data_IF_925341961345
#
_entry.id   IF_925341961345
#
_cell.length_a   1.000
_cell.length_b   1.000
_cell.length_c   1.000
_cell.angle_alpha   90.00
_cell.angle_beta   90.00
_cell.angle_gamma   90.00
#
_symmetry.space_group_name_H-M   'P 1'
#
loop_
_entity.id
_entity.type
_entity.pdbx_description
1 polymer ?
#
# COMPACT_ATOMS: atom_id res chain seq x y z
N UNK A 1 47.33 47.79 32.20
CA UNK A 1 47.13 47.09 30.70
C UNK A 1 47.08 45.90 30.53
N UNK A 2 45.81 45.16 30.35
CA UNK A 2 45.09 44.05 30.02
C UNK A 2 45.49 43.58 28.83
N UNK A 3 45.95 43.12 28.03
CA UNK A 3 45.55 42.72 26.93
C UNK A 3 44.74 41.30 26.87
N UNK A 4 43.31 41.47 26.26
CA UNK A 4 42.28 40.37 26.17
C UNK A 4 43.00 39.20 24.37
N UNK A 5 43.39 38.34 25.05
CA UNK A 5 43.40 37.34 23.60
C UNK A 5 41.95 37.07 23.14
N UNK A 6 41.73 37.85 22.11
CA UNK A 6 40.34 37.04 21.74
C UNK A 6 40.69 35.51 20.54
N UNK A 7 40.19 34.97 21.49
CA UNK A 7 40.23 33.38 21.03
C UNK A 7 38.85 33.47 19.80
N UNK A 8 39.50 33.26 18.78
CA UNK A 8 38.53 32.94 17.23
C UNK A 8 38.04 31.81 17.27
N UNK A 9 36.65 31.36 17.56
CA UNK A 9 36.13 29.84 17.68
C UNK A 9 36.57 30.19 16.00
N UNK A 10 37.04 29.22 15.75
CA UNK A 10 36.88 28.39 14.48
C UNK A 10 36.37 27.66 14.82
N UNK A 11 34.79 27.51 14.17
CA UNK A 11 33.60 26.58 14.11
C UNK A 11 34.06 25.82 12.72
N UNK A 12 35.31 24.74 12.89
CA UNK A 12 35.18 23.74 12.08
C UNK A 12 33.46 22.99 11.42
N UNK A 13 33.45 23.66 10.65
CA UNK A 13 32.18 23.61 9.47
C UNK A 13 32.80 21.87 9.07
N UNK A 14 32.35 21.06 9.90
CA UNK A 14 32.15 19.54 9.88
C UNK A 14 31.70 19.67 8.18
N UNK A 15 32.07 19.50 7.01
CA UNK A 15 31.22 18.85 5.88
C UNK A 15 30.14 18.23 5.87
N UNK A 16 28.87 18.83 5.43
CA UNK A 16 27.41 18.73 5.34
C UNK A 16 27.53 16.87 5.00
N UNK A 17 27.90 15.61 6.02
CA UNK A 17 27.71 14.37 5.48
C UNK A 17 26.21 13.79 5.45
N UNK A 18 25.55 13.95 4.15
CA UNK A 18 24.01 13.93 3.55
C UNK A 18 23.67 12.85 4.69
N UNK A 19 22.92 13.55 4.90
CA UNK A 19 22.26 12.93 6.54
C UNK A 19 21.54 11.25 6.30
N UNK A 20 22.34 10.39 6.64
CA UNK A 20 22.16 8.97 6.69
C UNK A 20 20.99 8.56 6.25
N UNK A 21 19.81 8.85 6.96
CA UNK A 21 18.65 8.75 6.90
C UNK A 21 17.64 8.30 5.25
N UNK A 22 17.80 9.78 4.78
CA UNK A 22 18.15 9.63 3.34
C UNK A 22 18.02 8.92 2.45
N UNK A 23 19.42 7.92 2.58
CA UNK A 23 19.73 6.86 2.54
C UNK A 23 18.67 5.40 2.77
N UNK A 24 18.58 5.57 3.75
CA UNK A 24 17.40 4.80 4.20
C UNK A 24 16.12 4.56 3.58
N UNK A 25 15.48 6.05 3.23
CA UNK A 25 14.24 6.55 2.51
C UNK A 25 14.47 6.11 0.99
N UNK A 26 15.84 6.04 0.47
CA UNK A 26 15.91 5.53 -0.89
C UNK A 26 16.02 4.03 -1.07
N UNK A 27 16.74 3.12 -0.62
CA UNK A 27 16.61 1.93 -0.28
C UNK A 27 15.13 1.79 0.30
N UNK A 28 14.36 1.95 1.19
CA UNK A 28 13.13 2.26 1.44
C UNK A 28 12.19 1.82 -0.14
N UNK A 29 12.11 3.00 -0.53
CA UNK A 29 11.66 3.30 -1.66
C UNK A 29 12.47 2.04 -2.83
N UNK A 30 13.22 1.70 -2.91
CA UNK A 30 13.08 0.74 -4.28
C UNK A 30 12.57 -0.49 -3.54
N UNK A 31 13.04 -0.92 -2.24
CA UNK A 31 11.96 -2.23 -1.64
C UNK A 31 10.61 -2.03 -1.82
N UNK A 32 9.90 -0.79 -1.90
CA UNK A 32 8.52 -0.39 -1.84
C UNK A 32 8.24 -0.74 -3.82
N UNK A 33 9.14 -0.43 -4.58
CA UNK A 33 9.51 -0.48 -6.08
C UNK A 33 8.81 -2.02 -6.43
N UNK A 34 10.08 -2.75 -6.02
CA UNK A 34 9.41 -3.69 -6.24
C UNK A 34 8.25 -4.66 -5.60
N UNK A 35 7.63 -4.51 -4.36
CA UNK A 35 6.78 -5.26 -3.58
C UNK A 35 5.41 -4.70 -4.56
N UNK A 36 5.36 -3.05 -4.26
CA UNK A 36 4.51 -2.72 -5.51
C UNK A 36 4.31 -3.44 -6.76
N UNK A 37 5.22 -3.31 -7.63
CA UNK A 37 5.06 -4.00 -9.32
C UNK A 37 4.96 -5.03 -9.05
N UNK A 38 5.73 -5.86 -8.59
CA UNK A 38 6.37 -7.58 -8.42
C UNK A 38 4.86 -8.11 -7.82
N UNK A 39 4.94 -7.42 -7.03
CA UNK A 39 3.64 -8.10 -5.77
C UNK A 39 2.48 -7.94 -5.55
N UNK A 40 2.27 -6.62 -5.58
CA UNK A 40 0.99 -5.95 -5.04
C UNK A 40 0.11 -5.43 -6.30
N UNK A 41 0.64 -5.25 -7.51
CA UNK A 41 -0.38 -4.76 -9.05
C UNK A 41 0.22 -5.91 -9.66
N UNK A 42 1.53 -6.21 -9.68
CA UNK A 42 1.74 -7.43 -10.92
C UNK A 42 1.42 -8.50 -10.85
N UNK A 43 0.51 -9.06 -9.55
CA UNK A 43 -0.06 -10.31 -9.56
C UNK A 43 -1.65 -10.13 -9.95
N UNK A 44 -1.83 -9.27 -10.64
CA UNK A 44 -2.94 -8.93 -11.54
C UNK A 44 -2.88 -9.59 -12.78
N UNK A 45 -1.65 -9.53 -13.28
CA UNK A 45 -1.39 -9.88 -14.73
C UNK A 45 -0.98 -11.55 -14.81
N UNK A 46 -0.65 -12.19 -13.53
CA UNK A 46 -0.57 -13.23 -13.11
C UNK A 46 -2.15 -14.56 -13.39
N UNK A 47 -3.25 -13.68 -13.31
CA UNK A 47 -4.49 -13.90 -12.79
C UNK A 47 -5.07 -15.03 -13.30
N UNK A 48 -5.18 -14.58 -14.78
CA UNK A 48 -5.42 -15.33 -15.86
C UNK A 48 -4.54 -16.74 -16.47
N UNK A 49 -3.51 -16.50 -16.39
CA UNK A 49 -2.45 -17.35 -17.07
C UNK A 49 -2.31 -18.75 -16.06
N UNK A 50 -2.05 -18.27 -14.93
CA UNK A 50 -2.49 -19.29 -13.92
C UNK A 50 -3.61 -20.02 -13.79
N UNK A 51 -4.72 -19.09 -13.75
CA UNK A 51 -5.85 -19.77 -13.77
C UNK A 51 -6.31 -20.96 -14.82
N UNK A 52 -5.82 -20.44 -16.08
CA UNK A 52 -5.92 -21.45 -17.27
C UNK A 52 -5.02 -22.86 -17.15
N UNK A 53 -3.52 -22.45 -17.17
CA UNK A 53 -2.59 -23.34 -16.93
C UNK A 53 -2.99 -24.50 -15.53
N UNK A 54 -3.63 -24.13 -14.44
CA UNK A 54 -4.22 -24.77 -13.63
C UNK A 54 -5.99 -25.75 -13.84
N UNK A 55 -6.65 -24.94 -14.87
CA UNK A 55 -7.62 -24.92 -14.86
C UNK A 55 -9.15 -24.52 -13.68
N UNK A 56 -8.56 -23.54 -13.07
CA UNK A 56 -9.32 -22.81 -11.82
C UNK A 56 -10.20 -22.18 -12.17
N UNK A 57 -11.03 -22.14 -11.81
CA UNK A 57 -12.14 -21.10 -11.39
C UNK A 57 -11.66 -19.72 -10.74
N UNK A 58 -12.42 -18.59 -11.02
CA UNK A 58 -12.38 -17.40 -10.95
C UNK A 58 -12.27 -17.18 -9.65
N UNK A 59 -13.79 -18.48 -8.55
CA UNK A 59 -13.70 -18.03 -7.02
C UNK A 59 -12.12 -18.79 -6.63
N UNK A 60 -11.20 -20.28 -7.68
CA UNK A 60 -10.39 -20.61 -6.81
C UNK A 60 -9.44 -19.96 -6.74
N UNK A 61 -8.95 -19.25 -7.87
CA UNK A 61 -7.58 -18.07 -7.79
C UNK A 61 -7.80 -17.30 -7.01
N UNK A 62 -9.05 -16.40 -6.63
CA UNK A 62 -9.07 -15.73 -5.60
C UNK A 62 -8.89 -15.91 -4.33
N UNK A 63 -8.83 -17.25 -4.11
CA UNK A 63 -9.45 -17.87 -2.32
C UNK A 63 -7.73 -17.93 -1.91
N UNK A 64 -6.61 -17.76 -2.97
CA UNK A 64 -5.47 -17.08 -2.79
C UNK A 64 -5.10 -15.84 -1.99
N UNK A 65 -5.31 -15.12 -2.90
CA UNK A 65 -5.71 -13.78 -2.41
C UNK A 65 -6.44 -13.44 -1.08
N UNK A 66 -7.47 -14.11 -0.96
CA UNK A 66 -8.37 -13.97 0.21
C UNK A 66 -7.91 -14.25 1.33
N UNK A 67 -6.83 -15.60 1.52
CA UNK A 67 -6.42 -15.86 2.49
C UNK A 67 -5.16 -15.10 2.88
N UNK A 68 -4.55 -15.00 1.91
CA UNK A 68 -3.55 -13.89 2.25
C UNK A 68 -3.56 -12.21 2.66
N UNK A 69 -5.25 -11.68 2.09
CA UNK A 69 -5.70 -10.75 3.04
C UNK A 69 -5.54 -10.98 4.47
N UNK A 70 -6.43 -12.01 4.72
CA UNK A 70 -6.82 -12.63 6.36
C UNK A 70 -4.64 -12.35 7.43
N UNK A 71 -4.23 -13.09 6.38
CA UNK A 71 -3.40 -12.94 6.98
C UNK A 71 -2.27 -12.12 7.47
N UNK A 72 -2.48 -10.97 6.48
CA UNK A 72 -2.17 -9.87 6.79
C UNK A 72 -2.51 -8.77 8.07
N UNK A 73 -3.37 -9.09 8.33
CA UNK A 73 -4.34 -8.61 9.46
C UNK A 73 -3.19 -9.20 10.75
N UNK A 74 -3.09 -10.45 10.87
CA UNK A 74 -2.82 -10.97 11.61
C UNK A 74 -0.93 -10.81 12.49
N UNK A 75 -0.52 -10.71 10.94
CA UNK A 75 0.92 -10.91 10.80
C UNK A 75 1.09 -9.30 11.12
N UNK A 76 0.36 -8.44 11.59
CA UNK A 76 0.98 -6.75 12.20
C UNK A 76 1.76 -7.16 13.27
N UNK A 77 1.25 -7.58 14.86
CA UNK A 77 1.87 -7.59 16.06
C UNK A 77 2.92 -8.87 15.73
N UNK A 78 3.25 -9.25 15.18
CA UNK A 78 4.31 -10.85 14.77
C UNK A 78 4.85 -9.93 14.39
N UNK A 79 5.23 -9.13 13.22
CA UNK A 79 6.00 -8.68 12.67
C UNK A 79 6.57 -7.62 13.24
N UNK A 80 5.49 -7.06 14.05
CA UNK A 80 6.30 -5.88 15.10
C UNK A 80 6.94 -6.79 16.00
N UNK A 81 6.64 -7.47 16.54
CA UNK A 81 7.41 -8.24 17.87
C UNK A 81 8.65 -8.64 17.21
N UNK A 82 8.94 -9.21 15.96
CA UNK A 82 10.17 -9.77 15.50
C UNK A 82 11.38 -8.22 14.76
N UNK A 83 10.40 -7.74 14.30
CA UNK A 83 11.37 -6.38 14.28
C UNK A 83 11.79 -5.79 15.56
N UNK A 84 11.34 -5.66 16.66
CA UNK A 84 12.01 -4.95 17.24
C UNK A 84 13.00 -6.36 18.23
N UNK A 85 12.88 -7.23 18.35
CA UNK A 85 13.46 -8.47 18.89
C UNK A 85 14.86 -8.58 17.53
N UNK A 86 14.94 -8.62 16.05
CA UNK A 86 15.94 -9.14 15.71
C UNK A 86 16.60 -7.73 14.88
N UNK A 87 16.05 -6.93 14.71
CA UNK A 87 15.77 -5.31 14.26
C UNK A 87 15.50 -5.31 12.61
N UNK A 88 15.64 -4.48 12.20
CA UNK A 88 14.46 -4.43 10.63
C UNK A 88 15.42 -4.87 9.60
N UNK A 89 16.82 -4.78 9.73
CA UNK A 89 17.77 -5.36 8.85
C UNK A 89 17.92 -6.99 8.58
N UNK A 90 17.55 -7.75 9.69
CA UNK A 90 17.81 -9.11 9.65
C UNK A 90 16.13 -9.18 8.83
N UNK A 91 15.18 -8.59 9.34
CA UNK A 91 13.66 -8.90 8.89
C UNK A 91 13.77 -8.74 7.73
N UNK A 92 14.41 -7.47 7.06
CA UNK A 92 14.00 -7.38 5.61
C UNK A 92 14.35 -8.28 4.75
N UNK A 93 15.94 -8.65 5.31
CA UNK A 93 16.48 -9.30 4.82
C UNK A 93 16.16 -11.04 4.59
N UNK A 94 15.14 -11.18 5.46
CA UNK A 94 14.61 -12.77 5.98
C UNK A 94 13.63 -13.00 4.73
N UNK A 95 12.81 -11.64 4.20
CA UNK A 95 11.83 -11.10 3.91
C UNK A 95 12.25 -11.19 2.55
N UNK A 96 13.16 -10.25 1.78
CA UNK A 96 14.20 -10.70 0.07
C UNK A 96 14.52 -11.95 0.66
N UNK A 97 15.16 -12.53 0.80
CA UNK A 97 14.62 -14.15 0.35
C UNK A 97 14.28 -14.88 0.89
N UNK A 98 12.78 -14.83 1.50
CA UNK A 98 11.65 -15.90 1.44
C UNK A 98 11.12 -15.33 0.38
N UNK A 99 10.75 -13.98 -0.26
CA UNK A 99 10.12 -13.60 -1.51
C UNK A 99 10.51 -13.97 -2.92
N UNK A 100 11.80 -13.99 -2.98
CA UNK A 100 13.02 -14.07 -4.21
C UNK A 100 12.85 -15.48 -4.18
N UNK A 101 13.10 -16.27 -3.03
CA UNK A 101 12.60 -18.16 -2.91
C UNK A 101 11.56 -18.38 -3.67
N UNK A 102 10.49 -17.64 -2.63
CA UNK A 102 9.07 -17.81 -3.21
C UNK A 102 8.70 -17.41 -4.59
N UNK A 103 9.17 -16.58 -5.29
CA UNK A 103 8.68 -16.39 -7.01
C UNK A 103 9.39 -17.43 -7.69
N UNK A 104 10.75 -17.67 -7.54
CA UNK A 104 11.02 -18.76 -8.02
C UNK A 104 10.56 -20.35 -8.03
N UNK A 105 10.16 -20.54 -6.93
CA UNK A 105 9.24 -21.62 -6.26
C UNK A 105 7.80 -21.66 -7.06
N UNK A 106 7.20 -20.42 -7.14
CA UNK A 106 5.70 -20.38 -8.00
C UNK A 106 6.04 -21.05 -9.34
N UNK A 107 7.30 -20.20 -10.41
CA UNK A 107 7.53 -20.47 -11.28
C UNK A 107 7.95 -21.94 -11.71
N UNK A 108 8.31 -22.65 -10.81
CA UNK A 108 8.94 -24.12 -11.39
C UNK A 108 7.47 -25.61 -10.49
N UNK A 109 5.93 -23.92 -9.91
CA UNK A 109 5.27 -24.98 -9.04
C UNK A 109 4.03 -26.25 -10.41
N UNK A 110 4.20 -27.16 -9.78
CA UNK A 110 3.95 -28.49 -10.94
C UNK A 110 1.79 -28.71 -10.72
N UNK A 111 1.87 -28.23 -9.22
CA UNK A 111 0.16 -28.09 -9.37
C UNK A 111 -0.25 -26.98 -8.51
N UNK A 112 -1.77 -26.79 -8.55
CA UNK A 112 -2.13 -25.42 -7.89
C UNK A 112 -1.75 -25.54 -6.25
N UNK A 113 -1.75 -26.64 -5.76
CA UNK A 113 -1.55 -26.91 -4.03
C UNK A 113 -0.31 -26.36 -3.85
N UNK A 114 0.43 -26.90 -4.40
CA UNK A 114 1.68 -26.22 -4.41
C UNK A 114 2.65 -24.93 -4.95
N UNK A 115 1.46 -24.63 -5.77
CA UNK A 115 1.58 -22.72 -6.03
C UNK A 115 0.83 -22.21 -4.57
N UNK A 116 -0.04 -22.61 -4.35
CA UNK A 116 -1.05 -21.81 -2.87
C UNK A 116 -0.02 -21.74 -1.93
N UNK A 117 0.31 -23.14 -1.34
CA UNK A 117 1.18 -23.26 -0.09
C UNK A 117 2.72 -21.93 -0.34
N UNK A 118 3.05 -22.48 -1.57
CA UNK A 118 4.42 -21.19 -1.76
C UNK A 118 4.41 -19.71 -1.84
N UNK A 119 2.48 -19.46 -2.42
CA UNK A 119 1.94 -17.84 -2.32
C UNK A 119 1.75 -17.73 -0.72
N UNK A 120 1.04 -18.44 -0.21
CA UNK A 120 0.46 -18.22 1.56
C UNK A 120 1.80 -18.19 2.06
N UNK A 121 2.95 -19.20 1.79
CA UNK A 121 4.05 -19.30 2.78
C UNK A 121 5.16 -17.96 2.41
N UNK A 122 5.70 -18.40 1.34
CA UNK A 122 6.66 -17.68 0.90
C UNK A 122 6.79 -16.43 0.71
N UNK A 123 5.30 -15.74 0.13
CA UNK A 123 5.36 -14.58 -0.57
C UNK A 123 4.66 -13.54 0.43
N UNK A 124 3.82 -14.39 1.76
CA UNK A 124 3.31 -13.93 2.70
C UNK A 124 4.41 -13.09 3.63
N UNK A 125 5.82 -14.13 3.84
CA UNK A 125 6.74 -13.77 4.67
C UNK A 125 7.41 -12.84 3.90
N UNK A 126 7.71 -12.70 2.53
CA UNK A 126 8.65 -12.10 2.08
C UNK A 126 7.95 -10.31 1.55
N UNK A 127 6.66 -10.22 1.62
CA UNK A 127 6.11 -9.00 1.20
C UNK A 127 5.97 -8.08 2.56
N UNK A 128 5.01 -8.71 3.49
CA UNK A 128 4.28 -8.48 4.65
C UNK A 128 5.31 -7.51 5.87
N UNK A 129 5.76 -8.60 5.87
CA UNK A 129 6.92 -8.93 7.16
C UNK A 129 8.25 -7.75 7.17
N UNK A 130 8.82 -7.65 5.61
CA UNK A 130 9.33 -6.57 5.70
C UNK A 130 9.15 -5.45 5.80
N UNK A 131 7.93 -5.06 5.04
CA UNK A 131 7.01 -3.57 4.84
C UNK A 131 7.07 -3.21 6.41
N UNK A 132 6.61 -3.80 7.35
CA UNK A 132 7.10 -3.50 8.83
C UNK A 132 8.38 -3.12 8.98
N UNK A 133 9.23 -3.94 9.08
CA UNK A 133 10.71 -3.19 9.28
C UNK A 133 11.21 -1.98 8.31
N UNK A 134 10.77 -1.70 7.01
CA UNK A 134 11.07 -0.66 6.16
C UNK A 134 10.56 0.49 7.53
N UNK A 135 9.39 0.13 7.46
CA UNK A 135 8.63 1.54 8.32
C UNK A 135 8.82 1.57 9.30
N UNK A 136 9.70 0.76 10.21
CA UNK A 136 10.77 1.00 11.68
C UNK A 136 11.87 1.60 11.67
N UNK A 137 12.46 1.15 10.32
CA UNK A 137 13.55 2.03 9.97
C UNK A 137 13.63 2.88 9.49
N UNK A 138 12.87 3.71 8.73
CA UNK A 138 12.04 5.16 8.66
C UNK A 138 11.74 6.28 9.86
N UNK A 139 10.95 5.42 10.74
CA UNK A 139 10.73 5.76 11.87
C UNK A 139 11.60 6.17 12.99
N UNK A 140 12.66 5.19 13.12
CA UNK A 140 13.67 5.41 13.76
C UNK A 140 15.08 6.76 13.49
N UNK A 141 15.13 7.07 12.25
CA UNK A 141 15.69 8.23 11.37
C UNK A 141 15.48 9.08 11.46
N UNK A 142 14.15 9.33 11.44
CA UNK A 142 13.14 10.95 11.34
C UNK A 142 12.32 10.91 11.76
N UNK A 143 12.31 11.77 12.70
CA UNK A 143 11.34 12.45 13.73
C UNK A 143 10.14 14.16 13.34
N UNK A 144 10.77 14.83 12.91
CA UNK A 144 10.01 16.08 12.34
C UNK A 144 9.81 15.61 10.98
N UNK A 145 10.49 15.17 10.11
CA UNK A 145 10.33 14.89 8.94
C UNK A 145 10.13 13.41 8.19
N UNK A 146 9.48 12.73 9.63
CA UNK A 146 8.89 11.53 9.00
C UNK A 146 7.67 11.36 7.84
N UNK A 147 6.56 12.36 7.82
CA UNK A 147 5.55 11.86 7.35
C UNK A 147 6.35 12.72 5.35
N UNK A 148 6.78 13.45 5.40
CA UNK A 148 7.93 13.11 3.90
C UNK A 148 8.48 12.14 3.59
N UNK A 149 9.36 11.82 4.59
CA UNK A 149 9.65 10.81 4.26
C UNK A 149 9.63 9.07 3.82
N UNK A 150 8.51 8.93 4.56
CA UNK A 150 7.41 7.78 4.64
C UNK A 150 6.77 8.02 3.08
N UNK A 151 5.94 9.16 2.78
CA UNK A 151 5.78 9.35 1.64
C UNK A 151 6.84 9.40 0.19
N UNK A 152 7.96 9.54 0.23
CA UNK A 152 9.06 9.26 -0.57
C UNK A 152 9.34 7.84 -0.49
N UNK A 153 9.52 7.24 0.12
CA UNK A 153 9.65 5.73 0.16
C UNK A 153 8.06 5.48 -0.15
N UNK A 154 6.98 5.80 -0.39
CA UNK A 154 5.54 4.98 -0.94
C UNK A 154 5.74 5.94 -2.36
N UNK A 155 6.42 6.54 -2.95
CA UNK A 155 6.63 7.12 -4.50
C UNK A 155 7.15 5.73 -5.12
N UNK A 156 7.98 5.25 -4.56
CA UNK A 156 8.71 3.99 -5.00
C UNK A 156 7.88 2.87 -5.28
N UNK A 157 6.87 2.59 -4.39
CA UNK A 157 5.16 1.63 -4.46
C UNK A 157 4.43 2.15 -6.13
N UNK A 158 4.26 3.51 -6.30
CA UNK A 158 3.90 3.82 -7.42
C UNK A 158 4.48 3.64 -8.37
N UNK A 159 5.59 3.94 -8.52
CA UNK A 159 6.91 3.74 -9.87
C UNK A 159 6.76 2.29 -10.21
N UNK A 160 7.22 1.32 -9.07
CA UNK A 160 7.34 0.16 -9.30
C UNK A 160 5.93 -0.77 -9.58
N UNK A 161 4.62 -0.43 -9.22
CA UNK A 161 3.36 -0.47 -9.71
C UNK A 161 2.93 0.19 -11.27
N UNK A 162 3.67 0.37 -11.75
CA UNK A 162 4.10 1.39 -13.61
C UNK A 162 4.72 0.32 -13.89
N UNK A 163 6.04 0.83 -13.84
CA UNK A 163 6.96 0.39 -14.62
C UNK A 163 7.02 -1.56 -14.11
N UNK A 164 7.44 -1.88 -13.56
CA UNK A 164 7.59 -3.49 -13.20
C UNK A 164 6.43 -3.91 -13.63
N UNK A 165 5.17 -3.75 -13.02
CA UNK A 165 3.60 -4.57 -14.18
C UNK A 165 3.78 -4.40 -15.05
N UNK A 166 4.15 -3.11 -15.83
CA UNK A 166 4.31 -3.56 -17.33
C UNK A 166 5.13 -4.60 -17.90
N UNK A 167 6.82 -4.37 -17.49
CA UNK A 167 7.71 -5.44 -17.36
C UNK A 167 7.54 -6.95 -17.08
N UNK A 168 6.63 -7.04 -16.96
CA UNK A 168 6.19 -8.44 -16.17
C UNK A 168 5.05 -9.09 -17.08
N UNK A 169 3.71 -8.29 -16.96
CA UNK A 169 3.05 -8.49 -18.58
C UNK A 169 3.93 -8.36 -19.75
N UNK A 170 4.96 -7.77 -19.81
CA UNK A 170 5.74 -8.28 -21.71
C UNK A 170 6.16 -9.55 -21.56
N UNK A 171 6.96 -10.02 -20.48
CA UNK A 171 7.55 -11.04 -19.90
C UNK A 171 6.03 -12.34 -20.00
N UNK A 172 5.51 -12.03 -19.32
CA UNK A 172 4.08 -12.88 -19.67
C UNK A 172 3.90 -13.90 -21.08
N UNK A 173 3.81 -12.13 -21.96
CA UNK A 173 3.03 -12.71 -23.28
C UNK A 173 4.46 -13.11 -24.10
N UNK A 174 5.34 -12.25 -23.97
CA UNK A 174 6.24 -13.10 -24.51
C UNK A 174 7.37 -14.64 -24.48
N UNK A 175 6.87 -14.84 -23.45
CA UNK A 175 7.55 -16.60 -23.03
C UNK A 175 7.03 -17.32 -21.90
N UNK A 176 6.32 -16.92 -20.96
CA UNK A 176 5.45 -17.33 -20.05
C UNK A 176 5.24 -17.19 -18.74
N UNK A 177 4.15 -17.30 -18.10
CA UNK A 177 3.90 -16.72 -16.76
C UNK A 177 4.85 -17.22 -15.71
N UNK A 178 5.57 -18.28 -16.01
CA UNK A 178 6.71 -18.68 -15.29
C UNK A 178 8.08 -18.39 -15.66
N UNK A 179 8.38 -18.07 -16.20
CA UNK A 179 9.36 -17.43 -16.69
C UNK A 179 9.68 -16.33 -15.79
N UNK A 180 8.41 -15.16 -16.06
CA UNK A 180 8.03 -13.94 -15.54
C UNK A 180 8.46 -14.17 -13.76
N UNK A 181 7.84 -15.21 -13.00
CA UNK A 181 7.92 -15.48 -11.73
C UNK A 181 9.52 -15.50 -11.04
N UNK A 182 10.27 -16.95 -12.19
CA UNK A 182 11.52 -16.84 -12.03
C UNK A 182 12.39 -15.61 -12.14
N UNK A 183 12.59 -15.05 -12.90
CA UNK A 183 12.78 -13.41 -13.10
C UNK A 183 12.36 -12.49 -12.35
N UNK A 184 11.31 -12.30 -11.89
CA UNK A 184 10.62 -11.69 -10.60
C UNK A 184 11.64 -12.38 -9.28
N UNK A 185 11.56 -13.35 -8.98
CA UNK A 185 12.36 -13.86 -7.66
C UNK A 185 13.93 -13.82 -7.72
N UNK A 186 14.61 -13.57 -9.06
CA UNK A 186 15.83 -13.53 -9.39
C UNK A 186 16.00 -11.90 -8.90
N UNK A 187 15.05 -11.10 -9.42
CA UNK A 187 15.53 -9.42 -9.22
C UNK A 187 15.42 -9.04 -8.20
N UNK A 188 14.52 -10.08 -7.27
CA UNK A 188 14.07 -9.54 -5.62
C UNK A 188 15.42 -9.76 -4.93
N UNK A 189 16.19 -11.01 -5.05
CA UNK A 189 17.26 -11.47 -4.35
C UNK A 189 18.43 -10.51 -5.08
N UNK A 190 18.96 -10.44 -5.98
CA UNK A 190 19.80 -9.72 -6.71
C UNK A 190 19.87 -8.51 -6.29
N UNK A 191 19.07 -7.55 -6.34
CA UNK A 191 18.95 -5.93 -5.74
C UNK A 191 18.27 -5.90 -4.42
N UNK A 192 17.58 -7.13 -3.54
CA UNK A 192 17.00 -6.93 -2.97
C UNK A 192 18.33 -7.48 -1.81
N UNK A 193 19.03 -7.98 -1.77
CA UNK A 193 20.00 -8.39 -0.44
C UNK A 193 21.36 -7.58 -0.39
N UNK A 194 21.85 -6.78 -1.65
CA UNK A 194 22.28 -5.84 -1.63
C UNK A 194 21.96 -4.97 -0.66
N UNK A 195 21.22 -4.58 -1.51
CA UNK A 195 20.01 -2.95 -0.48
C UNK A 195 20.01 -3.30 0.84
N UNK A 196 19.41 -4.70 1.46
CA UNK A 196 19.25 -4.77 2.85
C UNK A 196 20.13 -4.47 3.52
N UNK A 197 21.30 -4.84 2.93
CA UNK A 197 22.94 -4.27 3.89
C UNK A 197 22.68 -3.29 4.05
N UNK A 198 22.60 -2.22 3.59
CA UNK A 198 22.54 -0.57 3.79
C UNK A 198 21.04 0.02 4.48
N UNK A 199 20.59 -1.01 5.06
CA UNK A 199 19.55 -0.94 6.74
C UNK A 199 19.97 -0.58 7.60
N UNK A 200 20.07 0.11 8.34
CA UNK A 200 20.70 0.25 9.57
C UNK A 200 19.41 0.89 10.87
N UNK A 201 20.08 0.66 11.91
CA UNK A 201 19.42 1.53 12.83
C UNK A 201 19.97 2.45 13.40
N UNK A 202 19.97 4.23 13.64
CA UNK A 202 21.02 5.38 13.76
C UNK A 202 21.30 5.06 15.22
N UNK A 203 22.51 5.51 15.12
CA UNK A 203 22.99 4.95 16.41
C UNK A 203 22.95 6.22 17.55
N UNK A 204 23.07 6.57 18.71
CA UNK A 204 22.40 7.73 19.59
C UNK A 204 22.59 9.24 19.29
N UNK A 205 23.76 9.38 19.12
CA UNK A 205 24.04 10.82 17.96
C UNK A 205 23.64 11.22 17.10
N UNK A 206 23.59 10.22 15.86
CA UNK A 206 23.05 10.46 14.81
C UNK A 206 21.32 10.18 14.76
N UNK A 207 20.78 10.38 15.84
CA UNK A 207 18.80 10.36 15.94
C UNK A 207 18.81 12.04 16.27
N UNK A 208 19.96 12.51 17.26
CA UNK A 208 19.78 14.38 17.44
C UNK A 208 20.16 14.99 16.84
N UNK A 209 21.05 14.76 15.42
CA UNK A 209 20.93 15.94 14.23
C UNK A 209 19.79 16.74 13.91
N UNK A 210 18.27 15.59 13.82
CA UNK A 210 17.54 16.26 13.17
C UNK A 210 17.57 17.52 14.24
N UNK A 211 17.11 17.48 15.10
CA UNK A 211 16.79 18.65 16.69
C UNK A 211 17.52 19.46 16.64
N UNK A 212 18.72 19.52 16.28
CA UNK A 212 19.29 21.31 15.86
C UNK A 212 18.93 22.19 15.10
N UNK A 213 18.70 21.54 14.05
CA UNK A 213 18.47 22.46 12.73
C UNK A 213 16.99 23.42 12.54
N UNK A 214 15.85 23.40 13.87
CA UNK A 214 14.48 23.79 13.32
C UNK A 214 14.59 24.51 14.85
N UNK A 215 15.02 25.13 15.86
CA UNK A 215 14.43 25.89 16.83
C UNK A 215 14.07 26.98 16.32
N UNK A 216 14.21 27.32 15.26
CA UNK A 216 13.56 28.65 14.55
C UNK A 216 12.16 29.01 14.34
N UNK A 217 11.34 28.01 13.72
CA UNK A 217 9.91 28.11 13.01
C UNK A 217 8.63 27.16 14.20
N UNK A 218 7.82 28.46 15.19
CA UNK A 218 7.18 28.21 15.75
C UNK A 218 5.76 27.80 15.06
N UNK A 219 5.70 26.72 14.41
CA UNK A 219 4.38 26.30 14.72
C UNK A 219 3.52 25.79 16.04
N UNK A 220 2.51 26.80 16.41
CA UNK A 220 1.88 26.41 17.39
C UNK A 220 1.63 24.84 17.25
N UNK A 221 1.79 23.76 18.23
CA UNK A 221 0.94 22.52 18.46
C UNK A 221 -0.59 22.49 18.58
N UNK A 222 -1.34 22.44 17.33
CA UNK A 222 -2.64 21.76 17.80
C UNK A 222 -2.83 21.33 18.56
N UNK A 223 -3.48 22.10 20.01
CA UNK A 223 -3.91 21.45 20.94
C UNK A 223 -5.45 19.83 20.73
N UNK A 224 -4.48 19.16 19.97
CA UNK A 224 -5.39 18.01 19.67
C UNK A 224 -5.36 17.23 20.97
N UNK A 225 -6.80 16.60 21.59
CA UNK A 225 -6.81 15.65 22.58
C UNK A 225 -6.18 14.64 22.00
N UNK A 226 -5.26 14.18 23.24
CA UNK A 226 -4.56 12.63 22.79
C UNK A 226 -6.09 12.09 23.22
N UNK A 227 -6.73 11.34 22.57
CA UNK A 227 -7.87 9.76 23.32
C UNK A 227 -7.06 8.42 24.25
N UNK A 228 -7.22 8.43 24.86
CA UNK A 228 -7.00 6.32 25.32
C UNK A 228 -7.77 5.57 24.26
N UNK A 229 -6.81 4.44 24.14
CA UNK A 229 -7.51 3.64 23.50
C UNK A 229 -8.56 3.01 24.04
N UNK A 230 -9.29 2.93 25.18
CA UNK A 230 -10.45 2.94 25.33
C UNK A 230 -11.50 3.97 25.47
N UNK A 231 -10.99 5.03 25.03
CA UNK A 231 -11.53 6.35 24.82
C UNK A 231 -12.50 6.54 23.75
N UNK A 232 -11.19 6.24 22.69
CA UNK A 232 -11.04 6.20 21.37
C UNK A 232 -12.61 4.41 21.01
N UNK A 233 -12.22 3.39 21.73
CA UNK A 233 -12.79 2.39 21.11
C UNK A 233 -14.22 2.38 21.53
N UNK A 234 -14.80 3.38 22.18
CA UNK A 234 -15.87 3.90 22.59
C UNK A 234 -16.75 4.62 21.87
N UNK A 235 -16.07 5.29 21.05
CA UNK A 235 -16.60 6.74 20.14
C UNK A 235 -16.80 5.97 18.96
N UNK A 236 -18.02 6.42 18.54
CA UNK A 236 -18.94 6.05 17.29
C UNK A 236 -18.31 6.40 16.21
N UNK A 237 -17.48 7.82 16.24
CA UNK A 237 -16.51 8.18 14.90
C UNK A 237 -15.66 6.93 14.61
N UNK A 238 -14.53 6.36 15.68
CA UNK A 238 -13.86 5.07 15.76
C UNK A 238 -14.38 4.43 14.51
N UNK A 239 -15.08 3.42 15.02
CA UNK A 239 -16.17 2.84 14.44
C UNK A 239 -16.44 2.78 13.32
N UNK A 240 -17.48 4.33 12.96
CA UNK A 240 -17.73 4.92 11.40
C UNK A 240 -16.37 5.30 10.73
N UNK A 241 -15.49 5.43 11.42
CA UNK A 241 -13.63 5.70 10.24
C UNK A 241 -13.28 4.19 9.82
N UNK A 242 -12.99 3.45 11.05
CA UNK A 242 -12.60 1.86 10.33
C UNK A 242 -13.89 1.29 9.46
N UNK A 243 -14.98 1.06 9.70
CA UNK A 243 -16.05 0.86 8.43
C UNK A 243 -15.48 1.46 7.58
N UNK A 244 -15.69 2.90 7.43
CA UNK A 244 -15.42 3.60 6.22
C UNK A 244 -14.41 3.23 5.05
N UNK A 245 -13.10 3.15 5.84
CA UNK A 245 -11.64 2.48 5.36
C UNK A 245 -12.10 1.53 4.59
N UNK A 246 -12.71 0.54 5.71
CA UNK A 246 -12.81 -0.97 5.49
C UNK A 246 -13.36 -1.17 4.43
N UNK A 247 -14.21 -0.42 4.20
CA UNK A 247 -15.44 -0.68 2.37
C UNK A 247 -14.96 -0.12 1.40
N UNK A 248 -13.77 0.89 1.86
CA UNK A 248 -13.02 1.50 0.67
C UNK A 248 -12.27 0.03 0.08
N UNK A 249 -11.34 -0.06 0.84
CA UNK A 249 -10.55 -1.32 1.01
C UNK A 249 -11.20 -2.94 0.20
N UNK A 250 -12.24 -2.85 0.63
CA UNK A 250 -12.98 -4.11 -0.13
C UNK A 250 -13.43 -3.93 -1.31
N UNK A 251 -13.99 -2.62 -1.92
CA UNK A 251 -13.93 -2.16 -3.29
C UNK A 251 -12.66 -2.75 -3.56
N UNK A 252 -11.82 -1.68 -3.46
CA UNK A 252 -10.48 -1.23 -3.93
C UNK A 252 -9.93 -2.88 -4.47
N UNK A 253 -10.11 -3.85 -3.30
CA UNK A 253 -8.98 -5.09 -3.34
C UNK A 253 -9.71 -5.98 -4.42
N UNK A 254 -10.98 -5.77 -4.28
CA UNK A 254 -11.35 -7.02 -5.29
C UNK A 254 -11.53 -6.25 -6.67
N UNK A 255 -11.86 -5.02 -7.17
CA UNK A 255 -11.28 -4.63 -8.58
C UNK A 255 -9.86 -5.02 -8.91
N UNK A 256 -8.85 -4.21 -8.09
CA UNK A 256 -7.33 -4.62 -8.25
C UNK A 256 -6.95 -5.88 -8.29
N UNK A 257 -7.75 -6.88 -8.09
CA UNK A 257 -7.24 -8.46 -7.88
C UNK A 257 -7.73 -9.27 -9.51
N UNK A 258 -9.26 -8.46 -9.85
CA UNK A 258 -9.71 -8.84 -10.87
C UNK A 258 -10.00 -8.11 -11.83
N UNK A 259 -8.66 -6.75 -11.87
CA UNK A 259 -8.90 -5.70 -12.86
C UNK A 259 -8.54 -6.58 -14.37
N UNK A 260 -7.92 -7.15 -14.55
CA UNK A 260 -7.62 -7.54 -15.78
C UNK A 260 -8.52 -8.87 -16.36
N UNK A 261 -9.27 -9.43 -15.65
CA UNK A 261 -10.38 -10.29 -16.23
C UNK A 261 -11.42 -9.48 -16.43
N UNK A 262 -11.91 -7.97 -15.68
CA UNK A 262 -12.69 -7.10 -15.53
C UNK A 262 -12.93 -6.58 -17.07
N UNK A 263 -11.20 -5.89 -17.44
CA UNK A 263 -11.24 -5.40 -18.59
C UNK A 263 -11.29 -6.65 -19.75
N UNK A 264 -10.70 -7.62 -19.41
CA UNK A 264 -11.04 -8.74 -20.81
C UNK A 264 -12.52 -8.99 -20.84
N UNK A 265 -13.31 -9.22 -20.21
CA UNK A 265 -15.08 -9.58 -20.03
C UNK A 265 -16.17 -7.87 -20.67
N UNK A 266 -14.96 -6.85 -20.79
CA UNK A 266 -15.21 -5.77 -22.09
C UNK A 266 -14.70 -5.34 -23.22
N UNK A 267 -14.05 -6.80 -23.69
CA UNK A 267 -13.65 -6.97 -25.30
C UNK A 267 -12.08 -6.22 -24.99
N UNK A 268 -11.36 -6.05 -23.95
CA UNK A 268 -10.20 -5.56 -24.06
C UNK A 268 -9.37 -6.78 -24.11
N UNK A 269 -8.46 -6.08 -25.00
CA UNK A 269 -7.67 -7.79 -25.24
C UNK A 269 -6.19 -7.64 -23.56
N UNK A 270 -6.16 -8.90 -23.70
CA UNK A 270 -5.62 -9.39 -22.18
C UNK A 270 -4.33 -8.78 -22.15
N UNK A 271 -3.28 -8.53 -22.97
CA UNK A 271 -2.25 -8.10 -22.96
C UNK A 271 -1.82 -6.26 -22.79
N UNK A 272 -2.75 -6.02 -23.45
CA UNK A 272 -3.14 -4.47 -23.59
C UNK A 272 -3.75 -4.23 -21.92
N UNK A 273 -4.36 -5.08 -21.76
CA UNK A 273 -5.29 -5.00 -20.14
C UNK A 273 -4.03 -4.78 -18.83
N UNK A 274 -3.21 -5.91 -18.82
CA UNK A 274 -2.15 -6.20 -18.11
C UNK A 274 -1.01 -5.24 -18.45
N UNK A 275 -0.41 -4.95 -19.54
CA UNK A 275 0.60 -4.11 -19.66
C UNK A 275 0.57 -3.11 -19.74
N UNK A 276 -0.35 -2.36 -19.67
CA UNK A 276 -0.97 -0.95 -20.36
C UNK A 276 -2.15 -0.35 -18.92
N UNK A 277 -3.41 -1.02 -19.21
CA UNK A 277 -4.38 -0.20 -18.55
C UNK A 277 -3.84 -0.67 -16.74
N UNK A 278 -3.32 -1.87 -16.21
CA UNK A 278 -3.31 -1.99 -15.13
C UNK A 278 -1.97 -0.74 -14.51
N UNK A 279 -0.56 -0.50 -15.44
CA UNK A 279 -0.19 0.44 -15.09
C UNK A 279 -0.70 1.55 -14.52
N UNK A 280 -1.11 2.32 -15.92
CA UNK A 280 -2.08 3.63 -16.26
C UNK A 280 -3.14 4.16 -14.54
N UNK A 281 -3.68 2.54 -14.33
CA UNK A 281 -4.61 2.75 -13.14
C UNK A 281 -3.06 3.48 -11.74
N UNK A 282 -1.95 2.95 -11.66
CA UNK A 282 -1.32 3.04 -10.83
C UNK A 282 -0.44 4.51 -11.35
N UNK A 283 -0.33 4.98 -11.87
CA UNK A 283 0.20 6.31 -12.43
C UNK A 283 -0.75 6.93 -12.19
N UNK A 284 -1.82 6.83 -12.57
CA UNK A 284 -2.63 7.95 -11.99
C UNK A 284 -2.99 8.43 -10.64
N UNK A 285 -2.66 6.86 -10.01
CA UNK A 285 -2.39 7.40 -8.41
C UNK A 285 -1.66 8.56 -8.00
N UNK A 286 -0.22 8.37 -8.44
CA UNK A 286 0.60 9.24 -8.69
C UNK A 286 0.43 10.74 -8.11
N UNK A 287 -0.28 11.89 -9.31
CA UNK A 287 -0.95 13.01 -9.39
C UNK A 287 -1.82 13.23 -8.51
N UNK A 288 -2.88 12.34 -8.35
CA UNK A 288 -4.34 12.36 -7.62
C UNK A 288 -3.77 11.78 -6.21
N UNK A 289 -2.90 11.41 -5.39
CA UNK A 289 -2.42 11.27 -4.03
C UNK A 289 -1.89 13.31 -3.69
N UNK A 290 -1.15 14.08 -4.58
CA UNK A 290 -0.95 15.00 -4.47
C UNK A 290 -1.60 16.01 -4.28
N UNK A 291 -2.50 16.37 -5.57
CA UNK A 291 -3.54 16.81 -5.76
C UNK A 291 -4.97 16.72 -4.48
N UNK A 292 -4.95 15.74 -4.32
CA UNK A 292 -6.13 15.58 -3.33
C UNK A 292 -5.04 15.53 -1.70
N UNK A 293 -3.78 15.51 -1.24
CA UNK A 293 -3.35 16.30 -0.29
C UNK A 293 -3.26 17.62 -0.15
N UNK A 294 -3.00 17.96 -1.37
CA UNK A 294 -3.61 19.85 -1.38
C UNK A 294 -4.94 20.37 -0.83
N UNK A 295 -5.93 19.40 -1.46
CA UNK A 295 -7.12 19.78 -1.30
C UNK A 295 -7.59 19.37 0.42
N UNK A 296 -6.98 18.55 0.45
CA UNK A 296 -7.50 18.08 2.12
C UNK A 296 -6.92 18.83 2.76
N UNK A 297 -5.64 19.89 2.86
CA UNK A 297 -5.20 20.81 3.73
C UNK A 297 -6.58 21.70 3.61
N UNK A 298 -7.20 22.35 2.63
CA UNK A 298 -7.87 23.52 2.50
C UNK A 298 -9.29 23.51 2.55
N UNK A 299 -9.51 21.62 2.53
CA UNK A 299 -11.07 21.95 2.59
C UNK A 299 -10.77 20.44 3.96
N UNK A 300 -12.09 19.73 4.28
CA UNK A 300 -11.93 18.90 5.17
C UNK A 300 -11.74 17.94 4.60
N UNK A 301 -10.95 17.03 5.80
CA UNK A 301 -10.46 15.55 4.97
C UNK A 301 -11.14 14.67 4.99
N UNK A 302 -12.73 14.34 5.81
CA UNK A 302 -13.23 13.35 5.69
C UNK A 302 -14.01 13.69 3.89
N UNK A 303 -14.58 14.70 3.87
CA UNK A 303 -15.24 15.48 2.55
C UNK A 303 -14.13 15.13 1.68
N UNK A 304 -13.09 15.29 1.77
CA UNK A 304 -12.29 15.28 0.17
C UNK A 304 -11.85 13.48 0.10
N UNK A 305 -11.67 13.02 1.26
CA UNK A 305 -11.84 11.44 0.99
C UNK A 305 -13.36 10.62 0.38
N UNK A 306 -14.53 11.53 1.09
CA UNK A 306 -15.55 11.03 0.02
C UNK A 306 -15.83 11.40 -1.72
N UNK A 307 -15.11 12.66 -1.79
CA UNK A 307 -15.07 12.60 -2.98
C UNK A 307 -13.87 12.04 -3.86
N UNK A 308 -12.58 11.30 -3.20
CA UNK A 308 -12.23 10.22 -4.33
C UNK A 308 -13.18 9.38 -4.32
N UNK A 309 -14.08 8.48 -3.44
CA UNK A 309 -14.49 7.74 -3.59
C UNK A 309 -15.61 8.15 -4.65
N UNK A 310 -16.49 9.11 -4.65
CA UNK A 310 -16.73 9.55 -5.95
C UNK A 310 -16.49 9.16 -7.35
N UNK A 311 -14.68 9.12 -7.57
CA UNK A 311 -14.36 8.29 -8.47
C UNK A 311 -14.36 7.14 -8.61
N UNK A 312 -14.16 6.42 -7.74
CA UNK A 312 -14.67 5.25 -7.60
C UNK A 312 -15.85 4.38 -8.04
N UNK A 313 -17.14 5.51 -7.58
CA UNK A 313 -18.74 5.14 -8.18
C UNK A 313 -18.10 5.44 -9.86
N UNK A 314 -18.28 6.17 -10.07
CA UNK A 314 -17.69 6.75 -11.65
C UNK A 314 -16.73 5.36 -12.22
N UNK A 315 -15.90 4.73 -11.71
CA UNK A 315 -15.37 3.62 -12.13
C UNK A 315 -16.41 2.60 -12.56
N UNK A 316 -16.91 2.46 -11.50
CA UNK A 316 -17.71 1.13 -11.81
C UNK A 316 -19.00 1.44 -12.67
N UNK A 317 -19.64 2.47 -12.41
CA UNK A 317 -20.36 2.73 -13.45
C UNK A 317 -20.28 2.40 -14.96
N UNK A 318 -19.00 2.98 -15.16
CA UNK A 318 -18.07 3.04 -16.77
C UNK A 318 -18.13 1.68 -17.16
N UNK A 319 -17.90 0.73 -16.40
CA UNK A 319 -17.61 -1.01 -16.57
C UNK A 319 -19.41 -1.27 -16.70
N UNK A 320 -19.99 -0.43 -16.18
CA UNK A 320 -21.55 -1.09 -16.39
C UNK A 320 -22.08 -0.96 -17.34
N UNK A 321 -21.77 0.36 -17.66
CA UNK A 321 -22.65 1.04 -18.39
C UNK A 321 -22.39 1.70 -19.77
N UNK A 322 -21.13 1.63 -19.84
CA UNK A 322 -19.78 2.59 -20.94
C UNK A 322 -19.76 0.89 -21.92
N UNK A 323 -19.81 1.33 -23.36
CA UNK A 323 -19.57 0.74 -24.45
C UNK A 323 -18.35 -0.29 -23.83
N UNK A 324 -18.44 -1.25 -24.61
CA UNK A 324 -17.12 -2.26 -24.62
C UNK A 324 -15.93 -1.60 -25.50
N UNK A 325 -14.84 -2.05 -24.93
CA UNK A 325 -13.91 -1.06 -25.81
C UNK A 325 -12.51 -0.66 -25.17
N UNK A 326 -12.10 -0.23 -25.65
CA UNK A 326 -10.29 0.45 -25.28
C UNK A 326 -10.57 2.02 -24.37
N UNK A 327 -11.69 2.57 -24.66
CA UNK A 327 -12.07 3.95 -24.10
C UNK A 327 -12.77 3.96 -22.90
N UNK A 328 -13.61 2.66 -22.46
CA UNK A 328 -14.09 2.32 -21.08
C UNK A 328 -13.06 1.59 -20.39
N UNK A 329 -12.26 1.52 -20.98
CA UNK A 329 -11.03 0.08 -20.05
C UNK A 329 -9.80 1.52 -19.71
N UNK A 330 -10.11 2.25 -20.21
CA UNK A 330 -9.11 4.10 -20.18
C UNK A 330 -9.74 4.68 -18.53
N UNK A 331 -11.10 5.12 -18.74
CA UNK A 331 -11.76 5.94 -18.36
C UNK A 331 -11.66 5.10 -16.46
N UNK A 332 -12.23 3.85 -17.07
CA UNK A 332 -12.51 2.89 -15.65
C UNK A 332 -11.12 2.94 -14.83
N UNK A 333 -10.00 2.93 -15.52
CA UNK A 333 -8.67 2.65 -14.74
C UNK A 333 -8.19 3.85 -14.10
N UNK A 334 -8.41 5.15 -14.78
CA UNK A 334 -8.14 6.23 -14.76
C UNK A 334 -9.08 7.16 -13.31
N UNK A 335 -10.11 6.74 -13.32
CA UNK A 335 -10.79 7.18 -12.54
C UNK A 335 -10.71 6.15 -11.25
N UNK A 336 -10.54 4.82 -11.20
CA UNK A 336 -10.16 3.65 -10.33
C UNK A 336 -8.79 4.09 -9.14
N UNK A 337 -7.73 4.65 -10.16
CA UNK A 337 -6.29 5.49 -9.65
C UNK A 337 -6.82 6.29 -8.81
N UNK A 338 -7.76 7.81 -9.19
CA UNK A 338 -8.14 8.34 -8.47
C UNK A 338 -8.49 8.15 -7.13
N UNK A 339 -9.97 6.61 -7.38
CA UNK A 339 -9.93 6.48 -6.03
C UNK A 339 -8.70 5.62 -5.44
N UNK A 340 -8.79 5.03 -5.54
CA UNK A 340 -6.99 4.91 -4.57
C UNK A 340 -6.16 6.16 -4.30
N UNK A 341 -5.94 7.19 -4.38
CA UNK A 341 -5.64 8.45 -3.61
C UNK A 341 -6.15 8.69 -2.19
N UNK A 342 -7.06 8.23 -1.84
CA UNK A 342 -7.82 8.04 -0.79
C UNK A 342 -7.29 7.34 0.58
N UNK A 343 -6.24 6.69 0.11
CA UNK A 343 -5.56 5.92 1.28
C UNK A 343 -4.89 6.83 1.79
N UNK A 344 -4.00 7.51 1.77
CA UNK A 344 -3.32 8.33 2.60
C UNK A 344 -4.15 9.17 3.48
N UNK A 345 -5.18 9.92 3.32
CA UNK A 345 -6.05 10.55 3.63
C UNK A 345 -6.91 10.01 4.77
N UNK A 346 -7.16 8.59 4.19
CA UNK A 346 -7.68 7.87 5.64
C UNK A 346 -7.06 8.13 6.93
N UNK A 347 -5.47 7.38 7.12
CA UNK A 347 -4.51 7.46 7.92
C UNK A 347 -4.20 8.73 8.42
N UNK A 348 -4.34 9.82 7.71
CA UNK A 348 -4.10 11.21 8.58
C UNK A 348 -5.71 11.70 8.75
N UNK A 349 -6.68 11.43 8.82
CA UNK A 349 -7.65 11.31 9.80
C UNK A 349 -7.96 10.48 11.29
N UNK A 350 -7.14 9.66 11.31
CA UNK A 350 -6.45 8.72 12.66
C UNK A 350 -5.99 9.71 13.56
N UNK A 351 -5.47 9.95 12.87
CA UNK A 351 -4.08 10.50 13.56
C UNK A 351 -4.92 12.03 14.37
N UNK A 352 -5.63 12.97 12.84
CA UNK A 352 -6.94 14.13 13.07
C UNK A 352 -7.53 13.87 14.21
N UNK A 353 -8.05 13.00 14.43
CA UNK A 353 -9.61 12.25 15.17
C UNK A 353 -9.21 12.05 16.60
N UNK A 354 -8.05 11.41 16.82
CA UNK A 354 -7.82 10.78 17.89
C UNK A 354 -6.19 11.00 18.37
N UNK A 355 -5.44 11.82 18.14
CA UNK A 355 -4.44 12.20 18.75
C UNK A 355 -3.01 11.71 18.32
N UNK A 356 -1.84 11.38 18.57
CA UNK A 356 -0.54 10.91 18.20
C UNK A 356 -0.19 10.21 19.53
N UNK A 357 -0.61 10.15 20.78
CA UNK A 357 -0.17 9.50 22.10
C UNK A 357 -0.61 8.09 21.56
N UNK A 358 -1.54 7.44 21.16
CA UNK A 358 -1.91 5.92 20.57
C UNK A 358 -2.08 5.68 19.26
N UNK A 359 -1.91 6.81 18.41
CA UNK A 359 -1.67 6.42 16.65
C UNK A 359 -1.41 4.91 16.57
N UNK A 360 -0.53 4.23 17.04
CA UNK A 360 0.16 2.60 16.47
C UNK A 360 -0.77 2.26 16.53
N UNK A 361 -1.06 1.85 17.69
CA UNK A 361 -2.37 1.09 18.52
C UNK A 361 -3.67 1.15 17.88
N UNK A 362 -4.24 2.24 17.69
CA UNK A 362 -5.68 2.49 17.02
C UNK A 362 -6.03 2.72 15.13
N UNK A 363 -4.59 2.95 15.07
CA UNK A 363 -3.87 2.62 13.65
C UNK A 363 -4.07 1.07 13.21
N UNK A 364 -3.70 -0.16 14.12
CA UNK A 364 -3.27 -1.12 14.12
C UNK A 364 -4.94 -1.85 14.25
N UNK A 365 -6.05 -1.03 14.90
CA UNK A 365 -7.36 -1.71 14.92
C UNK A 365 -7.64 -1.26 13.90
N UNK A 366 -7.84 -0.31 13.19
CA UNK A 366 -8.30 0.15 11.94
C UNK A 366 -8.03 -1.22 10.85
N UNK A 367 -6.79 -1.28 11.03
CA UNK A 367 -6.27 -1.93 10.14
C UNK A 367 -6.41 -3.28 10.29
N UNK A 368 -6.71 -3.97 11.10
CA UNK A 368 -7.17 -5.24 11.59
C UNK A 368 -8.91 -5.02 11.16
N UNK A 369 -9.58 -4.17 10.90
CA UNK A 369 -10.68 -3.83 10.78
C UNK A 369 -11.14 -4.12 8.85
N UNK A 370 -10.49 -3.30 8.55
CA UNK A 370 -10.08 -3.24 7.04
C UNK A 370 -9.85 -4.64 6.39
N UNK A 371 -8.66 -5.12 7.37
CA UNK A 371 -8.56 -6.43 6.67
C UNK A 371 -9.13 -7.80 6.09
N UNK A 372 -10.07 -8.15 7.35
CA UNK A 372 -11.22 -8.48 7.49
C UNK A 372 -12.21 -8.02 6.96
N UNK A 373 -12.56 -6.69 6.67
CA UNK A 373 -13.59 -6.55 5.72
C UNK A 373 -12.83 -6.91 4.17
N UNK A 374 -11.78 -7.08 3.82
CA UNK A 374 -11.52 -6.20 1.97
C UNK A 374 -11.03 -8.41 2.00
N UNK A 375 -10.87 -9.15 3.20
CA UNK A 375 -10.52 -10.50 2.50
C UNK A 375 -11.35 -11.29 2.09
N UNK A 376 -12.93 -10.75 2.01
CA UNK A 376 -13.67 -11.88 1.45
C UNK A 376 -14.30 -11.51 0.38
N UNK A 377 -13.68 -10.13 -0.24
CA UNK A 377 -14.03 -9.42 -1.34
C UNK A 377 -13.95 -9.75 -2.43
N UNK A 378 -12.34 -10.53 -2.86
CA UNK A 378 -11.66 -10.98 -3.89
C UNK A 378 -12.76 -12.10 -4.31
N UNK A 379 -12.90 -13.27 -3.26
CA UNK A 379 -13.93 -14.39 -3.07
C UNK A 379 -15.30 -14.40 -3.49
N UNK A 380 -15.93 -13.64 -3.00
CA UNK A 380 -16.95 -13.07 -3.64
C UNK A 380 -17.15 -12.57 -4.63
N UNK A 381 -16.39 -11.68 -5.43
CA UNK A 381 -16.27 -11.05 -6.91
C UNK A 381 -16.08 -12.12 -7.94
N UNK A 382 -15.21 -13.06 -7.41
CA UNK A 382 -14.91 -14.42 -8.13
C UNK A 382 -16.14 -15.31 -8.24
N UNK A 383 -16.56 -15.47 -6.90
CA UNK A 383 -17.67 -16.40 -6.76
C UNK A 383 -19.22 -15.87 -7.34
N UNK A 384 -19.16 -14.58 -7.47
CA UNK A 384 -20.59 -13.97 -8.36
C UNK A 384 -20.17 -14.35 -9.92
N UNK A 385 -18.62 -13.27 -10.25
CA UNK A 385 -18.50 -14.23 -11.57
C UNK A 385 -18.32 -15.33 -12.49
N UNK A 386 -18.26 -16.32 -11.49
CA UNK A 386 -18.24 -17.38 -11.88
C UNK A 386 -19.26 -17.87 -12.23
N UNK A 387 -20.43 -17.63 -11.36
CA UNK A 387 -22.49 -17.56 -11.22
C UNK A 387 -23.12 -17.54 -12.71
N UNK A 388 -22.76 -16.18 -12.80
CA UNK A 388 -22.86 -15.49 -13.65
C UNK A 388 -22.33 -15.14 -15.19
N UNK A 389 -20.95 -16.02 -15.13
CA UNK A 389 -20.53 -16.26 -16.18
C UNK A 389 -20.06 -14.39 -17.05
N UNK A 390 -20.42 -13.32 -16.01
CA UNK A 390 -19.63 -12.26 -16.04
C UNK A 390 -19.15 -11.32 -14.90
N UNK A 391 -19.07 -9.90 -14.74
CA UNK A 391 -18.69 -9.32 -13.48
C UNK A 391 -19.34 -8.29 -13.82
N UNK A 392 -20.78 -8.16 -14.22
CA UNK A 392 -21.86 -7.03 -14.04
C UNK A 392 -22.81 -7.11 -12.36
N UNK A 393 -22.78 -8.17 -11.65
CA UNK A 393 -23.75 -7.97 -10.97
C UNK A 393 -22.39 -8.15 -9.24
N UNK A 394 -20.96 -8.72 -9.77
CA UNK A 394 -19.80 -8.22 -8.95
C UNK A 394 -19.83 -6.61 -8.95
N UNK A 395 -19.65 -5.56 -10.24
CA UNK A 395 -19.23 -4.64 -10.25
C UNK A 395 -20.53 -3.77 -9.53
N UNK A 396 -21.71 -4.11 -9.47
CA UNK A 396 -23.07 -3.62 -8.85
C UNK A 396 -22.66 -3.50 -7.58
N UNK A 397 -22.06 -4.53 -7.05
CA UNK A 397 -21.93 -4.80 -5.52
C UNK A 397 -20.68 -3.82 -4.60
N UNK A 398 -19.99 -3.86 -6.08
CA UNK A 398 -18.77 -2.87 -5.28
C UNK A 398 -19.22 -1.18 -5.76
N UNK A 399 -19.76 -0.60 -6.36
CA UNK A 399 -20.67 -0.21 -6.73
C UNK A 399 -21.02 0.79 -5.14
N UNK A 400 -22.17 0.23 -4.76
CA UNK A 400 -22.86 0.01 -3.47
C UNK A 400 -21.90 0.12 -2.28
N UNK A 401 -20.86 -0.84 -2.28
CA UNK A 401 -19.63 -0.23 -1.55
C UNK A 401 -19.03 1.03 -1.34
N UNK A 402 -18.78 1.57 -2.39
CA UNK A 402 -18.79 2.88 -2.71
C UNK A 402 -19.44 3.90 -2.17
N UNK A 403 -20.30 3.75 -2.60
CA UNK A 403 -21.83 5.17 -2.17
C UNK A 403 -21.61 4.90 -0.84
N UNK A 404 -21.74 3.75 -0.07
CA UNK A 404 -22.12 3.34 1.21
C UNK A 404 -20.71 4.17 2.24
N UNK A 405 -19.42 4.04 1.58
CA UNK A 405 -18.40 4.62 2.32
C UNK A 405 -18.03 5.75 1.79
N UNK A 406 -18.63 6.80 0.35
CA UNK A 406 -18.79 8.26 0.19
C UNK A 406 -19.87 8.21 1.53
N UNK A 407 -20.95 7.91 2.01
CA UNK A 407 -21.79 8.83 2.88
C UNK A 407 -20.98 8.14 4.10
N UNK A 408 -20.96 7.24 4.79
CA UNK A 408 -20.09 7.40 5.64
C UNK A 408 -18.96 8.16 6.04
N UNK A 409 -17.65 8.36 4.96
CA UNK A 409 -16.73 9.51 5.04
C UNK A 409 -17.57 10.95 5.30
N UNK A 410 -18.59 11.45 4.23
CA UNK A 410 -19.31 12.95 3.85
C UNK A 410 -19.95 12.62 5.94
N UNK A 411 -20.14 11.86 6.11
CA UNK A 411 -20.70 12.18 8.22
C UNK A 411 -20.26 12.16 8.98
N UNK A 412 -18.82 11.53 8.79
CA UNK A 412 -17.74 11.55 9.86
C UNK A 412 -17.23 13.03 10.43
N UNK A 413 -18.01 13.18 11.75
CA UNK A 413 -17.10 14.41 12.82
C UNK A 413 -16.40 14.08 13.69
N UNK A 414 -15.76 15.16 13.95
CA UNK A 414 -14.55 15.01 15.13
C UNK A 414 -15.19 14.38 16.28
N UNK A 415 -14.52 13.51 17.19
CA UNK A 415 -15.25 12.88 17.88
C UNK A 415 -15.15 14.35 19.45
N UNK A 416 -16.42 13.89 20.09
CA UNK A 416 -16.69 15.05 21.11
C UNK A 416 -15.97 14.26 22.28
N UNK A 417 -15.07 15.31 23.10
CA UNK A 417 -14.28 15.33 24.19
C UNK A 417 -15.21 14.55 24.88
N UNK A 418 -15.34 13.79 26.04
CA UNK A 418 -16.00 13.92 27.14
C UNK A 418 -15.31 14.25 27.96
N UNK A 419 -15.52 15.02 28.70
CA UNK A 419 -15.04 15.65 29.64
C UNK A 419 -15.84 14.51 31.12
#
# INVERSE_FOLDING_TARGET
MKVQMSQENESTQQPRTSYYGWKVVIVSAVFQLLFGGLYHTGMSAYFLPISRTFNLTKTQMSLAFTIRSLEGGLEGPIAGYLVDKYGPKAIILIGVISGGIGFILIGIAPTYMFFLITFLTFLTIGFSIPHHGISAAINAWFRKRLGIAMSWSTVGSAIGSTVLTFVIAQIIFSFDWRVACIFSGIIILVIGIPLSLFIRLPKSHEADIEDEEDLSNNHEPLNLHDFGIREALQSSTYWLLSIAIGLRLTAQSAILVHMVPILVSRGIDEQIAAAFLVPAAAFTRIPAILIMGIISDKWSRPKVAGLAMLAGIGSTLIILYGPNGMVTGLIFVLLFGIAMSSNSIGWALVGQFFGRKNYGSLRGGVTMIQSIMSAVSPLLTGWLADKQGDYILAMQFMCGIYIISTFLFWILKQPKVTQ
#
